data_IF_064435402077
#
_entry.id   IF_064435402077
#
_cell.length_a   1.000
_cell.length_b   1.000
_cell.length_c   1.000
_cell.angle_alpha   90.00
_cell.angle_beta   90.00
_cell.angle_gamma   90.00
#
_symmetry.space_group_name_H-M   'P 1'
#
loop_
_entity.id
_entity.type
_entity.pdbx_description
1 polymer ?
#
# COMPACT_ATOMS: atom_id res chain seq x y z
N UNK A 1 0.24 -11.48 14.22
CA UNK A 1 1.18 -11.15 13.85
C UNK A 1 1.69 -11.67 12.60
N UNK A 2 1.90 -10.98 11.50
CA UNK A 2 2.45 -11.68 9.97
C UNK A 2 3.71 -12.02 10.27
N UNK A 3 4.45 -13.37 9.69
CA UNK A 3 5.89 -13.24 9.97
C UNK A 3 6.09 -13.52 8.00
N UNK A 4 6.31 -12.75 7.13
CA UNK A 4 6.81 -13.07 5.93
C UNK A 4 7.98 -14.13 5.94
N UNK A 5 7.67 -15.19 5.29
CA UNK A 5 8.15 -16.45 4.80
C UNK A 5 9.87 -15.71 3.59
N UNK A 6 10.38 -15.39 4.40
CA UNK A 6 12.12 -14.85 3.54
C UNK A 6 12.70 -15.79 3.81
N UNK A 7 13.32 -16.18 2.63
CA UNK A 7 14.77 -17.35 2.30
C UNK A 7 15.48 -16.31 1.52
N UNK A 8 16.46 -16.63 2.78
CA UNK A 8 18.04 -16.07 2.17
C UNK A 8 18.79 -16.88 1.54
N UNK A 9 19.03 -17.22 0.21
CA UNK A 9 19.74 -18.05 -0.35
C UNK A 9 21.40 -17.63 -0.31
N UNK A 10 22.14 -19.15 -0.48
CA UNK A 10 23.62 -18.94 -0.29
C UNK A 10 24.78 -17.68 -1.22
N UNK A 11 23.94 -16.86 -1.95
CA UNK A 11 24.48 -15.26 -2.46
C UNK A 11 23.67 -14.04 -1.94
N UNK A 12 22.88 -14.56 -0.69
CA UNK A 12 22.19 -13.43 0.46
C UNK A 12 21.04 -12.75 -0.21
N UNK A 13 20.72 -11.75 0.19
CA UNK A 13 20.11 -10.62 -0.42
C UNK A 13 19.90 -9.40 0.59
N UNK A 14 19.47 -8.66 -1.14
CA UNK A 14 19.20 -7.01 -0.61
C UNK A 14 18.57 -7.07 0.28
N UNK A 15 18.92 -6.42 1.71
CA UNK A 15 17.48 -6.14 2.85
C UNK A 15 17.08 -4.90 1.81
N UNK A 16 17.78 -3.93 1.77
CA UNK A 16 16.86 -2.56 1.60
C UNK A 16 15.57 -2.88 0.21
N UNK A 17 15.79 -3.56 -0.68
CA UNK A 17 14.97 -3.60 -1.78
C UNK A 17 14.10 -4.96 -1.42
N UNK A 18 14.33 -5.53 -0.41
CA UNK A 18 13.06 -6.71 -0.11
C UNK A 18 11.86 -5.91 0.88
N UNK A 19 12.75 -4.71 1.40
CA UNK A 19 11.88 -4.06 2.88
C UNK A 19 11.55 -3.30 2.12
N UNK A 20 12.00 -2.45 1.16
CA UNK A 20 11.40 -1.82 0.10
C UNK A 20 9.70 -2.47 -0.97
N UNK A 21 10.47 -3.27 -1.43
CA UNK A 21 8.96 -4.36 -1.63
C UNK A 21 8.20 -4.65 -1.01
N UNK A 22 8.01 -4.79 0.32
CA UNK A 22 7.38 -5.42 0.99
C UNK A 22 6.60 -4.32 1.89
N UNK A 23 7.22 -3.33 1.96
CA UNK A 23 6.50 -2.08 2.35
C UNK A 23 5.81 -1.55 1.36
N UNK A 24 6.06 -1.39 -0.01
CA UNK A 24 5.13 -1.41 -1.65
C UNK A 24 3.69 -1.95 -1.02
N UNK A 25 4.02 -3.13 -0.51
CA UNK A 25 2.70 -4.27 -0.58
C UNK A 25 1.80 -3.45 0.40
N UNK A 26 2.30 -3.49 1.47
CA UNK A 26 1.71 -3.27 2.73
C UNK A 26 0.61 -2.02 2.45
N UNK A 27 1.49 -0.81 2.21
CA UNK A 27 1.00 0.45 1.83
C UNK A 27 -0.36 0.49 0.82
N UNK A 28 -0.22 -0.82 -0.61
CA UNK A 28 -0.86 -0.75 -1.11
C UNK A 28 -2.30 -2.15 -0.58
N UNK A 29 -2.08 -2.43 0.52
CA UNK A 29 -2.61 -3.39 1.15
C UNK A 29 -4.12 -2.86 1.82
N UNK A 30 -2.80 -1.68 2.43
CA UNK A 30 -3.83 -0.84 3.59
C UNK A 30 -4.87 0.46 2.71
N UNK A 31 -4.28 0.82 1.41
CA UNK A 31 -4.94 1.40 0.75
C UNK A 31 -6.60 1.13 0.03
N UNK A 32 -6.29 -0.48 -0.12
CA UNK A 32 -7.33 -0.96 -1.14
C UNK A 32 -8.11 -1.28 -0.19
N UNK A 33 -8.12 -1.67 1.65
CA UNK A 33 -8.63 -1.96 2.73
C UNK A 33 -9.28 -1.02 3.11
N UNK A 34 -8.66 0.36 3.02
CA UNK A 34 -9.54 1.61 3.19
C UNK A 34 -10.16 2.25 2.27
N UNK A 35 -10.11 1.47 1.01
CA UNK A 35 -11.01 2.40 -0.28
C UNK A 35 -10.50 3.33 -0.45
N UNK A 36 -8.96 3.37 -0.60
CA UNK A 36 -7.99 4.66 -0.69
C UNK A 36 -8.49 5.91 -0.24
N UNK A 37 -8.70 5.49 1.02
CA UNK A 37 -9.05 6.69 2.13
C UNK A 37 -7.66 6.75 3.04
N UNK A 38 -7.06 7.94 2.69
CA UNK A 38 -5.35 8.26 3.25
C UNK A 38 -5.31 8.19 4.33
N UNK A 39 -6.29 8.76 4.83
CA UNK A 39 -6.58 8.77 6.84
C UNK A 39 -6.90 7.13 7.04
N UNK A 40 -7.46 6.64 6.87
CA UNK A 40 -7.79 5.18 7.24
C UNK A 40 -6.89 4.51 6.62
N UNK A 41 -6.31 4.26 5.88
CA UNK A 41 -5.16 3.64 5.40
C UNK A 41 -3.83 3.69 6.40
N UNK A 42 -3.88 5.08 6.66
CA UNK A 42 -2.89 5.76 7.69
C UNK A 42 -2.98 5.20 9.18
N UNK A 43 -4.02 5.12 9.43
CA UNK A 43 -4.65 4.12 10.49
C UNK A 43 -4.67 2.54 10.61
N UNK A 44 -4.54 2.54 9.66
CA UNK A 44 -4.38 0.51 9.59
C UNK A 44 -3.04 0.03 9.78
N UNK A 45 -1.92 1.00 8.88
CA UNK A 45 -0.89 0.97 9.06
C UNK A 45 0.33 1.71 10.40
N UNK A 46 -1.28 2.19 11.36
CA UNK A 46 -0.42 2.85 12.76
C UNK A 46 0.31 3.74 12.38
N UNK A 47 0.70 4.50 11.01
CA UNK A 47 1.10 5.55 11.01
C UNK A 47 0.53 6.86 10.73
N UNK A 48 1.40 8.01 10.90
CA UNK A 48 0.85 9.63 10.56
C UNK A 48 0.72 9.28 9.23
N UNK A 49 -0.50 10.38 8.70
CA UNK A 49 -1.24 10.58 7.22
C UNK A 49 -0.36 11.00 6.54
N UNK A 50 0.40 11.95 7.10
CA UNK A 50 2.21 12.51 6.10
C UNK A 50 3.20 11.73 5.83
N UNK A 51 3.36 11.16 6.44
CA UNK A 51 4.17 9.73 6.48
C UNK A 51 3.88 8.71 5.07
N UNK A 52 2.24 8.72 5.42
CA UNK A 52 1.44 7.54 4.43
C UNK A 52 1.99 8.15 3.23
N UNK A 53 1.46 9.86 3.10
CA UNK A 53 1.33 10.37 1.56
C UNK A 53 3.14 10.64 1.06
N UNK A 54 4.17 10.40 2.09
CA UNK A 54 5.86 10.33 1.65
C UNK A 54 6.17 9.42 1.14
N UNK A 55 5.45 7.92 1.33
CA UNK A 55 5.65 6.69 1.07
C UNK A 55 4.91 6.53 0.09
N UNK A 56 3.44 6.79 -0.28
CA UNK A 56 2.98 6.41 -1.84
C UNK A 56 3.73 7.32 -2.54
N UNK A 57 4.41 8.91 -2.36
CA UNK A 57 5.19 9.61 -3.33
C UNK A 57 6.44 8.76 -3.63
N UNK A 58 7.04 8.10 -2.99
CA UNK A 58 8.24 7.28 -2.93
C UNK A 58 8.07 6.17 -4.04
N UNK A 59 6.68 5.39 -3.66
CA UNK A 59 6.42 4.10 -3.99
C UNK A 59 5.89 4.67 -5.57
N UNK A 60 5.39 5.42 -5.61
CA UNK A 60 5.29 5.78 -7.04
C UNK A 60 3.03 5.66 -7.07
N UNK A 61 2.70 5.68 -5.87
CA UNK A 61 1.02 5.04 -5.63
C UNK A 61 0.52 6.74 -6.41
N UNK A 62 -0.43 6.63 -6.65
CA UNK A 62 -1.27 8.18 -7.10
C UNK A 62 -2.58 8.43 -6.15
N UNK A 63 -1.82 9.58 -5.58
CA UNK A 63 -2.59 9.95 -4.81
C UNK A 63 -4.08 10.47 -5.18
N UNK A 64 -4.97 9.66 -4.80
CA UNK A 64 -6.51 9.48 -4.86
C UNK A 64 -7.03 10.60 -5.88
N UNK A 65 -6.51 11.56 -5.76
CA UNK A 65 -7.24 12.92 -6.04
C UNK A 65 -7.49 13.26 -7.53
N UNK A 66 -6.67 12.57 -8.07
CA UNK A 66 -6.29 13.27 -9.54
C UNK A 66 -7.01 11.93 -10.71
N UNK A 67 -7.54 11.06 -10.00
CA UNK A 67 -8.09 10.15 -11.11
C UNK A 67 -9.50 9.45 -11.39
N UNK A 68 -10.39 9.51 -10.44
CA UNK A 68 -11.51 8.59 -10.01
C UNK A 68 -12.61 9.13 -9.41
N UNK A 69 -12.86 10.28 -10.12
CA UNK A 69 -14.27 10.99 -10.13
C UNK A 69 -15.36 10.22 -11.37
N UNK A 70 -15.04 9.00 -11.73
CA UNK A 70 -15.38 8.03 -12.70
C UNK A 70 -15.72 6.70 -12.42
N UNK A 71 -16.31 6.21 -11.64
CA UNK A 71 -16.76 4.56 -11.44
C UNK A 71 -17.85 4.77 -10.75
N UNK A 72 -19.04 4.99 -11.14
CA UNK A 72 -20.45 4.83 -10.51
C UNK A 72 -21.37 4.03 -11.46
N UNK A 73 -21.29 2.99 -10.99
CA UNK A 73 -23.19 1.88 -11.37
C UNK A 73 -21.90 1.06 -12.26
N UNK A 74 -22.42 0.20 -11.58
CA UNK A 74 -22.51 -1.45 -12.30
C UNK A 74 -21.55 -2.77 -11.62
N UNK A 75 -22.60 -3.35 -10.62
CA UNK A 75 -24.23 -4.35 -11.11
C UNK A 75 -24.50 -4.69 -9.51
N UNK A 76 -25.80 -4.92 -9.14
CA UNK A 76 -26.82 -5.26 -10.34
C UNK A 76 -26.99 -6.68 -10.01
N UNK A 77 -28.31 -6.91 -9.17
CA UNK A 77 -28.85 -7.95 -8.86
C UNK A 77 -28.48 -9.45 -9.73
N UNK A 78 -28.55 -10.60 -8.74
CA UNK A 78 -29.13 -11.86 -8.88
C UNK A 78 -29.79 -11.98 -7.91
#
# INVERSE_FOLDING_TARGET
MIMPAVRIDSDGIFLDRVLADFEGRLVYQALESASWTKTRAARLLNIKRTTLIEKMKRLGIPLKNDAFGKQSVAQGSV
#
